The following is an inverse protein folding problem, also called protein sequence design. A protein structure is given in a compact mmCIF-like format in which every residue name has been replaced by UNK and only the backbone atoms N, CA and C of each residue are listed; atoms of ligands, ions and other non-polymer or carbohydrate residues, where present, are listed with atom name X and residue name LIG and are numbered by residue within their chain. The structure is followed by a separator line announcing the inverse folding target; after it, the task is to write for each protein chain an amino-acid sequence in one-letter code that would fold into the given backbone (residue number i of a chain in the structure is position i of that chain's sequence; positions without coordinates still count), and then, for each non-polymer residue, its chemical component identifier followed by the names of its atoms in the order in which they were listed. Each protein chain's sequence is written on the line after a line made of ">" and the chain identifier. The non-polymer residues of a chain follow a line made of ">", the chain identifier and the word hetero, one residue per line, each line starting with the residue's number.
data_IF_552791188066
#
_entry.id   IF_552791188066
#
_cell.length_a   1.000
_cell.length_b   1.000
_cell.length_c   1.000
_cell.angle_alpha   90.00
_cell.angle_beta   90.00
_cell.angle_gamma   90.00
#
_symmetry.space_group_name_H-M   'P 1'
#
loop_
_entity.id
_entity.type
_entity.pdbx_description
1 polymer ?
#
# COMPACT_ATOMS: atom_id res chain seq x y z
N UNK A 1 20.42 9.47 -24.50
CA UNK A 1 21.16 9.37 -23.13
C UNK A 1 20.76 8.51 -22.37
N UNK A 2 21.55 7.00 -22.16
CA UNK A 2 21.07 6.16 -21.51
C UNK A 2 21.09 6.55 -19.73
N UNK A 3 20.21 6.67 -18.89
CA UNK A 3 19.77 7.15 -17.67
C UNK A 3 20.65 6.17 -16.83
N UNK A 4 21.41 6.34 -16.49
CA UNK A 4 22.13 5.32 -15.44
C UNK A 4 21.09 4.95 -13.72
N UNK A 5 20.16 4.27 -14.14
CA UNK A 5 19.28 3.81 -12.78
C UNK A 5 19.76 4.44 -11.53
N UNK A 6 19.56 5.25 -10.69
CA UNK A 6 20.12 5.33 -9.62
C UNK A 6 19.86 3.89 -8.46
N UNK A 7 21.08 3.75 -7.60
CA UNK A 7 20.78 2.68 -7.00
C UNK A 7 19.46 2.59 -5.90
N UNK A 8 18.74 1.45 -5.67
CA UNK A 8 17.50 1.78 -4.80
C UNK A 8 17.89 2.77 -3.26
N UNK A 9 18.70 2.40 -2.40
CA UNK A 9 19.03 3.05 -1.64
C UNK A 9 19.12 4.56 -1.40
N UNK A 10 19.76 4.83 -2.79
CA UNK A 10 19.63 6.47 -3.03
C UNK A 10 18.60 6.81 -3.07
N UNK A 11 17.67 6.93 -3.91
CA UNK A 11 16.35 6.68 -4.35
C UNK A 11 15.41 7.05 -2.97
N UNK A 12 15.56 5.98 -1.72
CA UNK A 12 14.82 6.15 -0.48
C UNK A 12 15.24 7.18 0.26
N UNK A 13 16.49 7.61 0.03
CA UNK A 13 17.47 8.71 1.34
C UNK A 13 16.86 9.79 0.08
N UNK A 14 16.89 9.98 -0.81
CA UNK A 14 16.22 11.03 -1.72
C UNK A 14 15.05 11.04 -1.51
N UNK A 15 13.73 10.50 -1.56
CA UNK A 15 12.39 10.71 -1.00
C UNK A 15 12.36 11.01 0.53
N UNK A 16 13.04 10.42 1.13
CA UNK A 16 13.43 10.71 2.50
C UNK A 16 13.62 12.50 2.59
N UNK A 17 14.68 12.80 2.43
CA UNK A 17 15.35 14.18 1.92
C UNK A 17 14.31 15.08 1.73
N UNK A 18 13.48 14.55 0.58
CA UNK A 18 12.31 15.78 -0.22
C UNK A 18 10.71 15.87 0.96
N UNK A 19 10.72 14.75 1.48
CA UNK A 19 9.49 14.98 2.68
C UNK A 19 10.30 15.67 3.42
N UNK A 20 11.19 15.32 4.41
CA UNK A 20 11.94 16.55 5.67
C UNK A 20 11.81 17.77 5.32
N UNK A 21 12.40 18.00 3.98
CA UNK A 21 12.03 19.48 3.39
C UNK A 21 11.03 20.44 3.59
N UNK A 22 9.84 19.61 2.97
CA UNK A 22 8.79 19.80 3.34
C UNK A 22 7.58 19.18 4.32
N UNK A 23 7.77 18.86 5.26
CA UNK A 23 7.63 18.90 6.71
C UNK A 23 7.15 20.40 7.56
N UNK A 24 6.05 20.45 7.79
CA UNK A 24 4.95 19.43 8.08
C UNK A 24 4.17 18.63 7.29
N UNK A 25 4.07 19.97 5.95
CA UNK A 25 2.91 20.00 5.10
C UNK A 25 3.09 18.66 3.93
N UNK A 26 4.09 17.90 3.75
CA UNK A 26 3.77 16.88 3.07
C UNK A 26 4.48 17.17 1.68
N UNK A 27 4.99 16.00 1.19
CA UNK A 27 5.41 16.21 0.02
C UNK A 27 4.27 15.59 -1.51
N UNK A 28 4.28 16.33 -1.96
CA UNK A 28 2.89 15.79 -3.08
C UNK A 28 3.89 14.88 -4.02
N UNK A 29 2.97 13.79 -4.07
CA UNK A 29 3.20 12.21 -5.35
C UNK A 29 3.45 12.57 -6.40
N UNK A 30 2.64 13.66 -7.20
CA UNK A 30 3.24 13.90 -7.90
C UNK A 30 4.52 14.87 -7.96
N UNK A 31 4.78 15.90 -7.87
CA UNK A 31 6.31 15.93 -7.39
C UNK A 31 7.39 15.36 -6.82
N UNK A 32 7.25 14.29 -6.16
CA UNK A 32 8.17 12.89 -5.16
C UNK A 32 8.09 12.38 -7.19
N UNK A 33 7.28 11.83 -7.73
CA UNK A 33 7.64 10.90 -9.35
C UNK A 33 8.71 11.79 -10.29
N UNK A 34 7.67 13.22 -10.54
CA UNK A 34 9.08 14.20 -11.12
C UNK A 34 10.13 14.11 -10.71
N UNK A 35 10.35 14.57 -9.52
CA UNK A 35 11.74 14.55 -8.94
C UNK A 35 12.65 13.08 -9.14
N UNK A 36 12.20 12.24 -8.82
CA UNK A 36 12.91 11.25 -8.39
C UNK A 36 13.19 10.34 -9.79
N UNK A 37 11.70 10.02 -10.65
CA UNK A 37 11.55 9.60 -12.53
C UNK A 37 11.62 10.50 -12.97
N UNK A 38 11.38 11.98 -13.07
CA UNK A 38 11.39 12.61 -14.38
C UNK A 38 9.91 13.08 -14.89
N UNK A 39 9.34 12.16 -14.49
CA UNK A 39 7.24 12.13 -14.65
C UNK A 39 6.66 11.87 -14.10
N UNK A 40 5.42 11.94 -13.88
CA UNK A 40 4.47 11.88 -12.88
C UNK A 40 3.27 10.59 -13.70
N UNK A 41 3.71 9.72 -13.70
CA UNK A 41 2.85 8.13 -13.98
C UNK A 41 2.67 7.27 -13.16
N UNK A 42 1.36 6.11 -13.28
CA UNK A 42 1.22 5.20 -12.19
C UNK A 42 1.95 4.78 -11.84
N UNK A 43 2.89 3.87 -13.24
CA UNK A 43 4.39 3.14 -12.79
C UNK A 43 5.11 4.00 -12.15
N UNK A 44 5.45 5.09 -11.79
CA UNK A 44 6.19 5.98 -11.16
C UNK A 44 5.53 6.37 -9.28
N UNK A 45 4.48 6.54 -9.48
CA UNK A 45 3.89 6.52 -7.76
C UNK A 45 3.53 5.06 -7.49
N UNK A 46 3.54 3.80 -8.33
CA UNK A 46 4.15 2.66 -7.62
C UNK A 46 5.37 2.20 -6.81
N UNK A 47 6.04 2.79 -7.78
CA UNK A 47 7.70 2.35 -7.36
C UNK A 47 7.81 3.43 -5.88
N UNK A 48 7.63 4.98 -5.84
CA UNK A 48 7.22 5.38 -4.54
C UNK A 48 6.80 4.81 -3.39
N UNK A 49 5.63 4.33 -3.74
CA UNK A 49 4.95 3.27 -2.81
C UNK A 49 6.27 2.30 -2.20
N UNK A 50 6.70 1.74 -2.90
CA UNK A 50 7.87 0.68 -2.70
C UNK A 50 9.21 1.60 -1.74
N UNK A 51 9.82 2.53 -2.23
CA UNK A 51 10.47 3.27 -1.67
C UNK A 51 10.04 3.84 0.09
N UNK A 52 8.74 4.18 -0.31
CA UNK A 52 8.37 4.54 0.70
C UNK A 52 7.74 3.35 2.19
N UNK A 53 7.57 2.53 1.58
CA UNK A 53 7.82 0.75 2.11
C UNK A 53 9.35 0.31 2.78
N UNK A 54 9.94 0.59 1.75
CA UNK A 54 11.74 0.72 1.83
C UNK A 54 12.10 1.58 3.35
N UNK A 55 11.64 3.00 3.51
CA UNK A 55 11.83 3.45 4.72
C UNK A 55 11.26 3.20 6.13
N UNK A 56 10.27 2.83 5.99
CA UNK A 56 8.98 2.10 6.95
C UNK A 56 10.07 1.12 7.51
N UNK A 57 10.82 0.11 6.98
CA UNK A 57 11.10 -1.19 6.94
C UNK A 57 12.81 -0.51 8.20
N UNK A 58 13.32 0.77 7.96
CA UNK A 58 14.29 1.15 8.53
C UNK A 58 13.55 2.32 9.38
N UNK A 59 12.30 2.23 9.86
CA UNK A 59 11.74 2.67 11.40
C UNK A 59 11.72 4.09 11.12
N UNK A 60 11.60 4.81 9.64
CA UNK A 60 11.22 5.63 8.83
C UNK A 60 9.60 5.81 8.97
N UNK A 61 8.42 6.21 9.79
CA UNK A 61 7.40 6.04 9.37
C UNK A 61 6.69 7.44 8.26
N UNK A 62 6.93 6.88 7.06
CA UNK A 62 6.44 7.64 5.55
C UNK A 62 4.86 7.03 5.69
N UNK A 63 3.98 8.00 5.78
CA UNK A 63 2.81 7.56 4.82
C UNK A 63 1.84 8.66 3.96
N UNK A 64 0.90 8.53 3.51
CA UNK A 64 0.34 9.23 2.69
C UNK A 64 -0.65 9.72 2.85
N UNK A 65 -1.17 10.94 3.06
CA UNK A 65 -2.53 11.46 3.78
C UNK A 65 -3.08 12.86 2.19
N UNK A 66 -4.33 12.40 2.05
CA UNK A 66 -4.62 13.44 0.68
C UNK A 66 -3.58 13.54 -0.61
N UNK A 67 -3.24 12.66 -1.05
CA UNK A 67 -2.08 12.39 -1.92
C UNK A 67 -0.64 13.22 -1.37
N UNK A 68 0.04 12.99 -0.39
CA UNK A 68 0.92 13.59 0.00
C UNK A 68 1.48 12.90 1.49
N UNK A 69 2.77 12.50 0.99
CA UNK A 69 3.45 12.21 1.52
C UNK A 69 3.88 12.64 2.84
N UNK A 70 4.00 12.22 4.00
CA UNK A 70 4.06 12.95 5.58
C UNK A 70 5.18 12.00 5.93
N UNK A 71 6.20 12.49 6.87
CA UNK A 71 6.79 11.65 7.73
C UNK A 71 5.88 11.95 9.47
N UNK A 72 5.37 10.73 9.81
CA UNK A 72 4.68 10.28 11.03
C UNK A 72 5.47 9.59 12.14
N UNK A 73 6.40 9.44 12.24
CA UNK A 73 7.39 8.92 13.99
C UNK A 73 6.90 9.49 15.02
N UNK A 74 6.85 11.06 15.11
CA UNK A 74 5.99 11.71 15.71
C UNK A 74 4.70 12.33 16.20
N UNK A 75 4.11 11.58 15.24
CA UNK A 75 2.58 11.90 15.05
C UNK A 75 1.79 10.31 15.20
N UNK A 76 1.63 10.65 16.29
CA UNK A 76 0.53 9.12 16.64
C UNK A 76 -0.85 9.19 16.60
N UNK A 77 -1.12 10.56 15.84
CA UNK A 77 -2.93 10.65 15.17
C UNK A 77 -2.64 10.38 13.97
N UNK A 78 -2.00 10.72 13.22
CA UNK A 78 -2.01 10.21 11.81
C UNK A 78 -1.42 8.87 11.60
N UNK A 79 -0.68 8.06 12.54
CA UNK A 79 -0.02 6.48 12.81
C UNK A 79 -1.54 5.91 13.34
N UNK A 80 -2.39 6.13 13.85
CA UNK A 80 -3.50 6.05 14.15
C UNK A 80 -4.52 6.01 12.87
N UNK A 81 -4.47 6.99 12.12
CA UNK A 81 -5.60 7.38 11.05
C UNK A 81 -5.05 5.81 10.47
N UNK A 82 -3.38 6.14 9.71
CA UNK A 82 -3.10 5.16 8.71
C UNK A 82 -3.58 4.01 9.18
N UNK A 83 -3.75 3.32 10.48
CA UNK A 83 -4.14 2.09 11.12
C UNK A 83 -5.82 1.54 11.42
N UNK A 84 -5.90 2.72 11.12
CA UNK A 84 -7.86 2.40 10.77
C UNK A 84 -7.90 2.21 9.35
N UNK A 85 -7.66 3.53 9.14
CA UNK A 85 -7.90 3.35 7.21
C UNK A 85 -7.12 1.94 6.42
N UNK A 86 -6.09 1.15 7.23
CA UNK A 86 -5.82 -0.40 6.87
C UNK A 86 -6.65 -1.00 7.09
N UNK A 87 -7.24 -1.13 8.22
CA UNK A 87 -8.35 -1.90 8.71
C UNK A 87 -9.58 -1.71 7.67
N UNK A 88 -10.11 -0.42 7.66
CA UNK A 88 -11.04 -0.51 6.65
C UNK A 88 -10.95 -1.11 5.31
N UNK A 89 -9.90 -1.01 4.87
CA UNK A 89 -9.31 -1.55 3.59
C UNK A 89 -8.97 -3.15 3.67
N UNK A 90 -8.57 -3.47 4.97
CA UNK A 90 -8.84 -4.90 5.48
C UNK A 90 -10.14 -5.66 4.96
N UNK A 91 -11.17 -4.98 5.69
CA UNK A 91 -12.41 -4.98 5.47
C UNK A 91 -13.08 -5.17 4.36
N UNK A 92 -12.96 -4.12 3.52
CA UNK A 92 -13.45 -4.05 1.64
C UNK A 92 -12.99 -5.50 1.23
N UNK A 93 -11.63 -5.27 1.20
CA UNK A 93 -10.77 -6.64 0.28
C UNK A 93 -11.59 -7.58 0.85
N UNK A 94 -11.68 -8.24 2.08
CA UNK A 94 -12.80 -9.16 2.94
C UNK A 94 -14.12 -8.89 2.20
N UNK A 95 -14.59 -8.67 1.96
CA UNK A 95 -16.34 -8.34 1.39
C UNK A 95 -15.59 -8.37 -0.58
N UNK A 96 -14.84 -8.32 -0.81
CA UNK A 96 -15.11 -8.28 -1.95
C UNK A 96 -14.40 -9.90 -2.50
N UNK A 97 -13.51 -10.34 -1.39
CA UNK A 97 -13.39 -11.60 -1.83
C UNK A 97 -14.91 -12.25 -1.55
N UNK A 98 -15.43 -12.39 -0.67
CA UNK A 98 -16.66 -13.12 -0.73
C UNK A 98 -17.66 -13.39 -1.70
N UNK A 99 -17.72 -11.64 -2.23
CA UNK A 99 -18.35 -11.10 -3.63
C UNK A 99 -17.92 -12.09 -4.76
N UNK A 100 -16.55 -12.25 -4.93
CA UNK A 100 -15.58 -13.00 -5.83
C UNK A 100 -16.11 -14.24 -5.63
N UNK A 101 -16.10 -15.02 -4.85
CA UNK A 101 -16.72 -16.57 -4.41
C UNK A 101 -18.45 -16.50 -5.17
N UNK A 102 -19.01 -15.72 -4.88
CA UNK A 102 -20.64 -15.38 -5.12
C UNK A 102 -20.73 -15.90 -6.28
N UNK A 103 -19.86 -15.03 -7.11
CA UNK A 103 -19.66 -14.85 -8.83
C UNK A 103 -19.31 -16.24 -9.38
N UNK A 104 -17.90 -16.79 -8.52
CA UNK A 104 -17.46 -18.07 -8.73
C UNK A 104 -18.41 -19.34 -8.83
N UNK A 105 -19.33 -19.18 -8.20
CA UNK A 105 -20.44 -20.36 -7.68
C UNK A 105 -21.48 -20.07 -9.01
N UNK A 106 -21.99 -18.96 -9.21
CA UNK A 106 -23.07 -18.50 -10.63
C UNK A 106 -22.44 -19.16 -11.41
N UNK A 107 -21.15 -18.58 -11.60
CA UNK A 107 -20.78 -19.14 -13.29
C UNK A 107 -20.33 -20.73 -13.24
N UNK A 108 -20.75 -21.08 -12.35
CA UNK A 108 -21.13 -22.91 -12.58
C UNK A 108 -19.77 -23.55 -12.85
N UNK A 109 -18.66 -23.54 -11.52
CA UNK A 109 -17.18 -24.27 -11.25
C UNK A 109 -17.72 -25.39 -11.20
N UNK A 110 -16.38 -25.92 -12.20
CA UNK A 110 -16.47 -27.54 -11.79
C UNK A 110 -16.44 -28.22 -10.41
N UNK A 111 -17.15 -28.74 -9.95
CA UNK A 111 -16.98 -29.74 -8.51
C UNK A 111 -15.30 -29.58 -7.90
N UNK A 112 -14.43 -30.36 -8.71
CA UNK A 112 -13.21 -29.86 -7.75
C UNK A 112 -12.81 -28.56 -7.84
N UNK A 113 -13.20 -27.20 -8.75
CA UNK A 113 -12.76 -26.16 -8.06
C UNK A 113 -14.16 -25.59 -7.24
N UNK A 114 -14.97 -26.10 -6.88
CA UNK A 114 -15.77 -25.97 -6.17
C UNK A 114 -15.21 -25.75 -4.57
N UNK A 115 -14.97 -27.23 -4.42
CA UNK A 115 -14.49 -28.13 -3.24
C UNK A 115 -13.00 -27.40 -3.03
N UNK A 116 -12.00 -26.55 -3.94
CA UNK A 116 -10.82 -25.90 -3.34
C UNK A 116 -11.14 -24.70 -2.75
N UNK A 117 -12.76 -23.85 -3.50
CA UNK A 117 -12.72 -22.52 -3.16
C UNK A 117 -13.16 -22.50 -1.73
N UNK A 118 -14.77 -23.57 -1.58
CA UNK A 118 -15.04 -23.40 -0.05
C UNK A 118 -13.87 -24.09 0.96
N UNK A 119 -12.98 -24.75 0.30
CA UNK A 119 -11.64 -25.52 1.28
C UNK A 119 -10.94 -24.07 1.81
N UNK A 120 -10.95 -23.00 1.04
CA UNK A 120 -9.94 -21.79 1.25
C UNK A 120 -10.68 -20.83 1.75
N UNK A 121 -12.07 -20.88 1.44
CA UNK A 121 -13.04 -19.81 2.48
C UNK A 121 -13.19 -19.92 3.69
N UNK A 122 -13.11 -21.17 3.79
CA UNK A 122 -13.28 -22.02 5.36
C UNK A 122 -12.30 -21.86 6.57
N UNK A 123 -10.54 -21.86 5.60
CA UNK A 123 -9.19 -21.17 5.97
C UNK A 123 -9.19 -19.76 6.70
N UNK A 124 -10.06 -19.00 5.71
CA UNK A 124 -10.20 -17.08 5.76
C UNK A 124 -11.71 -17.48 6.60
N UNK A 125 -12.33 -17.61 6.92
CA UNK A 125 -13.86 -17.85 7.81
C UNK A 125 -12.99 -18.30 9.59
N UNK A 126 -12.24 -19.04 9.69
CA UNK A 126 -11.04 -19.34 10.49
C UNK A 126 -10.41 -18.40 10.92
N UNK A 127 -9.54 -17.42 10.39
CA UNK A 127 -8.38 -16.37 10.47
C UNK A 127 -9.08 -15.08 11.28
N UNK A 128 -10.65 -14.69 10.06
CA UNK A 128 -11.23 -13.59 10.89
C UNK A 128 -12.07 -14.04 12.08
N UNK A 129 -12.63 -15.20 12.44
CA UNK A 129 -13.34 -15.87 13.56
C UNK A 129 -12.23 -15.47 14.68
N UNK A 130 -10.57 -15.37 14.38
CA UNK A 130 -9.60 -15.29 15.70
C UNK A 130 -9.40 -13.83 15.93
N UNK A 131 -9.99 -13.18 15.14
CA UNK A 131 -9.86 -11.53 15.47
C UNK A 131 -11.08 -11.24 16.56
N UNK A 132 -11.98 -11.40 16.86
CA UNK A 132 -13.03 -11.15 17.35
C UNK A 132 -12.68 -12.06 18.63
#
# INVERSE_FOLDING_TARGET
>A
MKVKKAKRGVLADTLHKLIEERHPQGLPLGTAATVLYGSDTKTHRERIYRLAGALRKNNIMVYSFGGRYHLCNDDGIRLAEVAVQKQILAGSNLQNAFLLREKAIEAGLPEEQRKRLDKAFGELKRVVASLF
#
